data_IF_910360299455
#
_entry.id   IF_910360299455
#
_cell.length_a   1.000
_cell.length_b   1.000
_cell.length_c   1.000
_cell.angle_alpha   90.00
_cell.angle_beta   90.00
_cell.angle_gamma   90.00
#
_symmetry.space_group_name_H-M   'P 1'
#
loop_
_entity.id
_entity.type
_entity.pdbx_description
1 polymer ?
#
# COMPACT_ATOMS: atom_id res chain seq x y z
N UNK A 1 -23.39 3.89 -7.69
CA UNK A 1 -23.06 5.41 -7.63
C UNK A 1 -21.49 5.50 -6.69
N UNK A 2 -21.24 4.99 -5.34
CA UNK A 2 -19.50 5.10 -4.66
C UNK A 2 -18.45 4.02 -5.85
N UNK A 3 -18.57 3.17 -6.10
CA UNK A 3 -17.94 2.50 -7.05
C UNK A 3 -17.63 3.35 -8.48
N UNK A 4 -18.38 3.78 -9.14
CA UNK A 4 -18.22 4.58 -9.93
C UNK A 4 -17.31 5.93 -10.36
N UNK A 5 -17.41 6.51 -8.75
CA UNK A 5 -16.69 7.36 -8.39
C UNK A 5 -15.60 7.09 -8.08
N UNK A 6 -15.06 6.23 -7.45
CA UNK A 6 -13.65 5.11 -7.62
C UNK A 6 -13.36 4.87 -8.70
N UNK A 7 -13.75 4.12 -9.06
CA UNK A 7 -12.99 4.07 -10.90
C UNK A 7 -12.43 5.10 -11.31
N UNK A 8 -13.15 6.23 -11.53
CA UNK A 8 -12.40 7.44 -12.15
C UNK A 8 -11.63 8.19 -11.11
N UNK A 9 -11.63 8.16 -10.01
CA UNK A 9 -10.35 8.20 -9.32
C UNK A 9 -9.27 7.22 -9.16
N UNK A 10 -9.38 6.46 -9.32
CA UNK A 10 -8.10 5.29 -10.14
C UNK A 10 -8.03 5.80 -11.48
N UNK A 11 -8.68 5.61 -12.66
CA UNK A 11 -8.00 5.68 -13.58
C UNK A 11 -7.00 7.28 -13.41
N UNK A 12 -7.40 8.24 -12.83
CA UNK A 12 -6.45 9.65 -12.83
C UNK A 12 -5.31 9.26 -12.07
N UNK A 13 -5.75 8.47 -11.00
CA UNK A 13 -4.07 8.24 -9.96
C UNK A 13 -2.87 7.88 -11.52
N UNK A 14 -3.19 7.22 -11.84
CA UNK A 14 -1.92 6.58 -13.57
C UNK A 14 -2.07 7.49 -14.50
N UNK A 15 -2.25 8.70 -14.54
CA UNK A 15 -2.51 9.57 -15.48
C UNK A 15 -0.93 10.05 -15.53
N UNK A 16 -0.44 11.05 -16.65
CA UNK A 16 0.47 11.41 -17.25
C UNK A 16 0.68 12.89 -16.23
N UNK A 17 -0.40 13.74 -15.82
CA UNK A 17 0.23 14.79 -15.74
C UNK A 17 0.30 14.66 -13.26
N UNK A 18 1.05 15.45 -12.90
CA UNK A 18 1.25 15.47 -12.31
C UNK A 18 0.13 15.44 -11.00
N UNK A 19 -0.26 16.57 -11.18
CA UNK A 19 -1.49 17.38 -10.06
C UNK A 19 -2.55 16.49 -10.36
N UNK A 20 -2.61 16.36 -11.49
CA UNK A 20 -3.68 15.19 -11.39
C UNK A 20 -3.57 13.88 -10.52
N UNK A 21 -2.58 13.49 -10.73
CA UNK A 21 -2.47 12.14 -9.91
C UNK A 21 -2.34 12.82 -8.42
N UNK A 22 -1.76 13.74 -8.14
CA UNK A 22 -1.84 14.24 -6.48
C UNK A 22 -3.36 14.53 -6.19
N UNK A 23 -3.98 15.01 -7.22
CA UNK A 23 -5.09 15.42 -6.61
C UNK A 23 -6.43 14.14 -6.49
N UNK A 24 -6.32 13.15 -7.75
CA UNK A 24 -6.59 11.76 -7.21
C UNK A 24 -6.63 11.27 -6.11
N UNK A 25 -4.66 10.77 -5.83
CA UNK A 25 -4.52 10.54 -4.77
C UNK A 25 -5.26 10.85 -2.99
N UNK A 26 -5.17 12.33 -3.43
CA UNK A 26 -6.32 13.22 -2.23
C UNK A 26 -7.17 12.88 -2.22
N UNK A 27 -8.09 12.71 -3.37
CA UNK A 27 -9.51 12.47 -3.32
C UNK A 27 -9.59 11.22 -2.81
N UNK A 28 -9.18 9.83 -2.95
CA UNK A 28 -8.83 8.58 -2.94
C UNK A 28 -8.69 8.92 -1.17
N UNK A 29 -7.22 9.26 -0.62
CA UNK A 29 -7.37 9.46 1.00
C UNK A 29 -8.53 9.67 1.85
N UNK A 30 -9.26 10.89 1.23
CA UNK A 30 -10.79 11.54 1.70
C UNK A 30 -12.26 10.33 1.40
N UNK A 31 -11.89 9.69 0.31
CA UNK A 31 -12.63 8.68 0.31
C UNK A 31 -13.01 7.34 1.46
N UNK A 32 -11.53 6.70 2.01
CA UNK A 32 -10.71 6.05 2.62
C UNK A 32 -11.26 6.47 3.96
N UNK A 33 -11.36 7.74 4.24
CA UNK A 33 -11.11 7.90 5.80
C UNK A 33 -12.64 8.27 5.86
N UNK A 34 -14.00 7.96 5.19
CA UNK A 34 -15.15 8.22 5.54
C UNK A 34 -15.70 7.07 5.82
N UNK A 35 -16.57 7.17 7.38
CA UNK A 35 -17.06 5.68 7.97
C UNK A 35 -17.85 5.01 6.96
N UNK A 36 -18.50 5.74 6.53
CA UNK A 36 -18.82 4.34 5.15
C UNK A 36 -18.45 4.36 4.08
N UNK A 37 -17.14 4.12 4.00
CA UNK A 37 -16.56 3.87 2.81
C UNK A 37 -16.16 2.00 3.14
N UNK A 38 -17.28 1.68 1.73
CA UNK A 38 -16.90 0.26 2.07
C UNK A 38 -16.24 -0.14 0.39
N UNK A 39 -15.22 -1.28 0.28
CA UNK A 39 -15.13 -1.77 -0.96
C UNK A 39 -15.37 -3.34 -0.79
N UNK A 40 -16.14 -4.08 -2.21
CA UNK A 40 -16.08 -4.86 -2.37
C UNK A 40 -14.43 -5.87 -2.86
N UNK A 41 -14.69 -7.23 -2.97
CA UNK A 41 -13.35 -7.81 -3.12
C UNK A 41 -12.82 -7.28 -4.48
N UNK A 42 -13.46 -7.09 -5.21
CA UNK A 42 -12.71 -6.63 -6.80
C UNK A 42 -12.36 -5.17 -6.41
N UNK A 43 -12.81 -4.00 -5.82
CA UNK A 43 -12.07 -2.84 -5.37
C UNK A 43 -11.35 -2.89 -4.37
N UNK A 44 -11.35 -3.50 -3.47
CA UNK A 44 -9.99 -4.14 -2.44
C UNK A 44 -8.95 -4.24 -3.22
N UNK A 45 -8.64 -5.47 -4.49
CA UNK A 45 -8.23 -5.82 -5.39
C UNK A 45 -7.51 -4.40 -6.32
N UNK A 46 -8.18 -3.77 -6.71
CA UNK A 46 -7.51 -2.73 -7.33
C UNK A 46 -7.10 -1.40 -6.31
N UNK A 47 -7.77 -1.14 -5.61
CA UNK A 47 -7.01 0.00 -4.74
C UNK A 47 -5.57 -0.83 -4.02
N UNK A 48 -5.72 -1.46 -3.41
CA UNK A 48 -4.16 -2.21 -3.02
C UNK A 48 -3.07 -1.92 -4.06
N UNK A 49 -3.97 -2.40 -5.26
CA UNK A 49 -2.54 -2.43 -6.41
C UNK A 49 -2.34 -1.20 -7.16
N UNK A 50 -3.48 0.08 -7.29
CA UNK A 50 -3.08 1.17 -7.90
C UNK A 50 -2.02 1.80 -6.54
N UNK A 51 -2.68 1.99 -5.15
CA UNK A 51 -2.21 2.58 -4.39
C UNK A 51 -0.39 2.02 -4.13
N UNK A 52 0.00 0.61 -4.27
CA UNK A 52 1.02 0.33 -4.19
C UNK A 52 1.83 0.50 -5.46
N UNK A 53 1.51 1.06 -6.51
CA UNK A 53 2.36 1.37 -7.95
C UNK A 53 2.23 2.77 -7.42
N UNK A 54 1.55 3.42 -7.14
CA UNK A 54 1.36 5.00 -6.24
C UNK A 54 2.74 5.37 -5.78
N UNK A 55 3.25 4.26 -4.53
CA UNK A 55 4.32 4.43 -4.23
C UNK A 55 5.91 4.73 -5.10
N UNK A 56 5.87 3.75 -5.83
CA UNK A 56 6.49 4.08 -7.19
C UNK A 56 6.62 5.53 -7.57
N UNK A 57 6.08 6.55 -7.31
CA UNK A 57 5.98 7.81 -8.50
C UNK A 57 6.97 8.51 -8.18
N UNK A 58 7.66 9.36 -9.55
CA UNK A 58 8.61 10.06 -9.78
C UNK A 58 8.48 11.58 -8.62
N UNK A 59 7.18 11.78 -8.94
CA UNK A 59 6.66 12.90 -7.30
C UNK A 59 6.89 12.41 -6.41
N UNK A 60 7.41 13.24 -4.98
CA UNK A 60 7.41 12.32 -4.26
C UNK A 60 6.92 12.97 -2.79
N UNK A 61 5.96 14.09 -3.66
CA UNK A 61 4.68 14.68 -3.07
C UNK A 61 3.32 13.64 -3.55
N UNK A 62 3.25 13.10 -4.29
CA UNK A 62 2.09 12.02 -4.94
C UNK A 62 3.35 10.74 -3.68
N UNK A 63 3.89 10.26 -4.13
CA UNK A 63 4.21 8.81 -3.21
C UNK A 63 3.97 9.08 -2.12
N UNK A 64 4.34 10.37 -1.54
CA UNK A 64 4.10 10.66 0.02
C UNK A 64 2.75 10.70 0.41
N UNK A 65 1.70 11.23 -0.25
CA UNK A 65 0.42 10.76 -0.12
C UNK A 65 -0.13 9.59 -0.19
N UNK A 66 0.42 8.67 -1.25
CA UNK A 66 0.04 6.81 -1.52
C UNK A 66 0.64 6.58 -0.04
N UNK A 67 1.59 6.98 0.47
CA UNK A 67 1.63 6.22 1.90
C UNK A 67 0.55 6.36 2.99
N UNK A 68 0.22 7.80 3.04
CA UNK A 68 -1.00 8.07 3.24
C UNK A 68 -2.05 7.30 3.48
N UNK A 69 -2.40 6.84 2.03
CA UNK A 69 -4.10 6.57 1.84
C UNK A 69 -3.36 4.44 2.44
N UNK A 70 -2.73 3.88 2.90
CA UNK A 70 -2.08 3.17 3.48
C UNK A 70 -3.24 2.52 4.74
N UNK A 71 -3.00 4.22 5.06
CA UNK A 71 -3.50 3.72 6.78
C UNK A 71 -4.50 3.53 7.00
N UNK A 72 -5.38 4.41 6.47
CA UNK A 72 -6.87 3.71 6.66
C UNK A 72 -7.39 2.54 5.96
N UNK A 73 -6.65 2.37 4.45
CA UNK A 73 -7.12 1.27 3.76
C UNK A 73 -7.15 -0.24 4.59
N UNK A 74 -5.90 0.12 5.52
CA UNK A 74 -5.86 -1.88 6.18
C UNK A 74 -6.71 -1.52 7.23
N UNK A 75 -7.84 -0.63 7.41
CA UNK A 75 -9.04 -0.86 8.50
C UNK A 75 -10.13 -1.22 7.37
N UNK A 76 -9.83 -1.22 6.15
CA UNK A 76 -11.25 -0.90 4.79
C UNK A 76 -10.63 -2.13 4.29
N UNK A 77 -10.00 -3.09 4.34
CA UNK A 77 -9.83 -4.16 3.36
C UNK A 77 -9.77 -5.62 4.18
N UNK A 78 -10.04 -6.34 3.76
CA UNK A 78 -9.84 -8.79 4.19
C UNK A 78 -8.13 -8.39 5.04
N UNK A 79 -7.53 -8.75 6.28
CA UNK A 79 -6.42 -9.35 6.22
C UNK A 79 -6.18 -10.22 5.08
N UNK A 80 -6.35 -10.83 4.40
CA UNK A 80 -5.45 -11.98 3.02
C UNK A 80 -5.06 -10.72 2.27
N UNK A 81 -5.78 -9.74 2.24
CA UNK A 81 -5.56 -8.56 1.04
C UNK A 81 -4.43 -7.60 1.38
N UNK A 82 -4.55 -7.13 3.28
CA UNK A 82 -3.10 -7.09 3.66
C UNK A 82 -1.75 -7.16 4.09
N UNK A 83 -2.05 -8.71 4.30
CA UNK A 83 -0.92 -9.45 4.26
C UNK A 83 -0.66 -10.00 2.65
N UNK A 84 -1.23 -9.89 1.41
CA UNK A 84 -0.79 -9.78 0.24
C UNK A 84 -0.01 -8.55 0.30
N UNK A 85 -0.63 -7.49 0.50
CA UNK A 85 0.19 -6.06 0.60
C UNK A 85 1.48 -5.58 1.34
N UNK A 86 1.62 -6.60 2.20
CA UNK A 86 2.81 -6.68 3.16
C UNK A 86 3.89 -7.29 2.50
N UNK A 87 3.51 -8.23 1.97
CA UNK A 87 4.65 -9.76 1.31
C UNK A 87 5.02 -8.31 -0.24
N UNK A 88 4.48 -7.56 -0.35
CA UNK A 88 4.57 -7.45 -1.96
C UNK A 88 5.40 -5.75 -1.94
N UNK A 89 5.32 -5.49 -0.75
CA UNK A 89 6.43 -3.73 0.21
C UNK A 89 7.55 -4.95 0.78
N UNK A 90 7.69 -6.08 1.31
CA UNK A 90 8.81 -6.53 1.39
C UNK A 90 9.70 -7.26 0.60
N UNK A 91 9.31 -7.68 -0.72
CA UNK A 91 9.71 -7.67 -1.71
C UNK A 91 10.38 -6.82 -2.11
N UNK A 92 10.06 -5.70 -2.43
CA UNK A 92 10.21 -3.89 -2.93
C UNK A 92 11.40 -4.12 -1.61
N UNK A 93 11.11 -3.87 -0.79
CA UNK A 93 12.33 -3.19 0.04
C UNK A 93 13.68 -4.28 0.02
N UNK A 94 13.49 -5.52 -0.24
CA UNK A 94 14.51 -6.82 -0.13
C UNK A 94 15.41 -6.42 -1.77
N UNK A 95 14.49 -6.32 -2.82
CA UNK A 95 15.08 -6.75 -4.23
C UNK A 95 14.73 -5.47 -4.88
N UNK A 96 13.77 -4.62 -4.50
CA UNK A 96 13.32 -2.88 -5.42
C UNK A 96 14.78 -2.44 -5.69
N UNK A 97 14.19 -1.39 -6.20
CA UNK A 97 15.33 -0.54 -6.91
C UNK A 97 15.62 0.74 -5.44
N UNK A 98 16.87 1.40 -5.56
CA UNK A 98 17.38 1.36 -4.42
C UNK A 98 16.36 2.74 -3.91
N UNK A 99 16.32 3.46 -5.23
CA UNK A 99 15.12 4.53 -5.08
C UNK A 99 13.74 4.52 -4.45
N UNK A 100 13.34 3.66 -4.67
CA UNK A 100 12.09 2.86 -4.24
C UNK A 100 12.10 2.23 -2.59
N UNK A 101 13.23 1.41 -2.24
CA UNK A 101 13.48 1.09 -0.83
C UNK A 101 13.28 1.85 0.09
N UNK A 102 13.30 3.33 0.33
CA UNK A 102 13.16 3.65 1.25
C UNK A 102 11.43 4.10 1.41
N UNK A 103 10.95 4.45 0.06
CA UNK A 103 9.37 4.48 0.66
C UNK A 103 8.52 3.05 0.73
N UNK A 104 9.12 1.81 -0.03
CA UNK A 104 8.53 0.69 0.81
C UNK A 104 8.72 0.32 2.20
N UNK A 105 10.12 0.77 2.95
CA UNK A 105 10.31 0.46 4.39
C UNK A 105 9.49 1.28 4.88
N UNK A 106 8.80 2.47 4.55
CA UNK A 106 8.26 3.64 5.00
C UNK A 106 6.66 2.99 4.85
N UNK A 107 6.11 2.11 3.86
CA UNK A 107 4.91 1.49 3.62
C UNK A 107 4.61 0.39 4.49
N UNK A 108 5.51 0.08 4.01
CA UNK A 108 5.65 -1.38 5.00
C UNK A 108 5.15 -1.01 7.00
N UNK A 109 6.23 -0.08 7.38
CA UNK A 109 5.95 0.07 8.75
C UNK A 109 4.48 0.92 8.77
N UNK A 110 4.36 1.86 7.87
CA UNK A 110 2.64 2.33 8.13
C UNK A 110 1.55 1.27 8.17
N UNK A 111 1.72 0.22 7.23
CA UNK A 111 0.64 -1.14 7.31
C UNK A 111 0.76 -1.28 8.67
N UNK A 112 2.05 -2.02 8.91
CA UNK A 112 2.55 -2.71 10.50
C UNK A 112 2.02 -1.95 11.44
N UNK A 113 2.03 -0.63 11.54
CA UNK A 113 1.62 0.29 12.91
C UNK A 113 0.13 0.44 13.13
N UNK A 114 -0.71 -0.38 11.46
CA UNK A 114 -2.33 -0.40 11.59
C UNK A 114 -3.02 -1.38 12.13
N UNK A 115 -1.81 -2.60 12.14
CA UNK A 115 -2.91 -3.79 12.34
C UNK A 115 -3.19 -3.71 13.78
N UNK A 116 -4.49 -4.24 14.13
CA UNK A 116 -5.33 -3.75 14.91
C UNK A 116 -5.80 -5.64 15.41
N UNK A 117 -5.47 -6.57 15.11
CA UNK A 117 -6.06 -7.75 15.24
C UNK A 117 -5.16 -8.98 15.46
N UNK A 118 -5.18 -9.66 16.90
CA UNK A 118 -4.29 -10.59 17.07
C UNK A 118 -4.03 -11.56 15.27
N UNK A 119 -4.85 -12.23 14.92
CA UNK A 119 -5.42 -12.92 13.73
C UNK A 119 -4.12 -12.36 12.73
N UNK A 120 -4.64 -11.33 12.20
CA UNK A 120 -3.64 -9.87 11.19
C UNK A 120 -2.38 -10.13 11.26
N UNK A 121 -1.80 -9.68 12.48
CA UNK A 121 -0.64 -9.43 12.99
C UNK A 121 -0.09 -11.51 13.35
N UNK A 122 -0.80 -12.00 13.45
CA UNK A 122 0.05 -13.61 13.40
C UNK A 122 0.44 -13.86 11.99
N UNK A 123 -0.69 -13.66 10.96
CA UNK A 123 -0.72 -14.03 9.84
C UNK A 123 0.19 -13.23 8.69
N UNK A 124 0.68 -11.57 9.10
CA UNK A 124 2.20 -11.12 8.95
C UNK A 124 3.13 -11.39 9.28
N UNK A 125 3.01 -11.91 10.39
CA UNK A 125 4.35 -12.36 11.27
C UNK A 125 5.28 -13.72 10.63
N UNK A 126 3.90 -14.22 10.06
CA UNK A 126 4.13 -15.80 9.79
C UNK A 126 4.78 -15.70 8.13
N UNK A 127 4.27 -14.70 7.51
CA UNK A 127 4.87 -14.36 6.39
C UNK A 127 5.74 -13.79 6.26
N UNK A 128 6.22 -12.57 6.52
CA UNK A 128 6.83 -11.93 7.00
C UNK A 128 8.84 -12.13 7.40
N UNK A 129 8.71 -12.26 8.73
CA UNK A 129 9.45 -12.87 9.49
C UNK A 129 10.60 -13.68 8.75
N UNK A 130 10.42 -15.14 7.88
CA UNK A 130 11.30 -15.53 6.87
C UNK A 130 12.37 -15.03 6.04
N UNK A 131 10.80 -13.85 5.88
CA UNK A 131 12.07 -12.72 4.19
C UNK A 131 12.94 -11.94 4.62
N UNK A 132 12.12 -11.11 5.95
CA UNK A 132 13.56 -10.76 6.85
C UNK A 132 14.81 -10.81 7.74
N UNK A 133 14.15 -12.46 7.74
CA UNK A 133 15.16 -13.26 8.67
C UNK A 133 16.37 -13.15 7.29
N UNK A 134 15.89 -13.98 5.95
CA UNK A 134 16.90 -14.07 4.55
C UNK A 134 16.83 -12.50 4.25
N UNK A 135 16.76 -11.54 4.55
CA UNK A 135 17.00 -10.49 4.18
C UNK A 135 18.33 -9.73 5.08
N UNK A 136 18.11 -10.12 6.40
CA UNK A 136 19.39 -9.22 7.18
C UNK A 136 20.38 -10.26 6.75
N UNK A 137 20.09 -12.22 6.50
CA UNK A 137 21.64 -13.01 6.75
C UNK A 137 21.80 -13.35 5.28
N UNK A 138 21.13 -12.92 4.06
CA UNK A 138 21.80 -13.07 2.90
C UNK A 138 22.72 -11.82 2.23
N UNK A 139 22.94 -10.82 3.04
CA UNK A 139 23.78 -10.24 2.90
C UNK A 139 25.38 -10.52 3.09
N UNK A 140 25.54 -11.93 4.03
CA UNK A 140 26.69 -12.78 4.11
C UNK A 140 27.09 -13.73 3.21
N UNK A 141 27.52 -12.94 1.71
CA UNK A 141 28.37 -13.86 1.62
C UNK A 141 29.64 -14.13 2.52
N UNK A 142 29.95 -15.28 2.56
CA UNK A 142 31.11 -15.77 3.18
C UNK A 142 32.20 -16.55 2.25
#
# INVERSE_FOLDING_TARGET
MANLQMTGILEKMTGKDKDYRYMATSDLLNELNKEGFKADSDLEIKLSNIILQQLDDVAGDVSGLAVKCLAPLVKKVGEPRVVEMTNKLCEKLLNGKDQHRDIASIALKTIISEISTPSLAQSVLISLSPQLIRGITGGASF
#
